data_IF_091771193873
#
_entry.id   IF_091771193873
#
_cell.length_a   1.000
_cell.length_b   1.000
_cell.length_c   1.000
_cell.angle_alpha   90.00
_cell.angle_beta   90.00
_cell.angle_gamma   90.00
#
_symmetry.space_group_name_H-M   'P 1'
#
loop_
_entity.id
_entity.type
_entity.pdbx_description
1 polymer ?
#
# COMPACT_ATOMS: atom_id res chain seq x y z
N UNK A 1 -3.70 16.58 -16.89
CA UNK A 1 -3.89 15.30 -16.69
C UNK A 1 -4.67 15.09 -15.02
N UNK A 2 -6.04 14.02 -15.04
CA UNK A 2 -6.14 13.70 -13.86
C UNK A 2 -5.46 12.99 -12.74
N UNK A 3 -5.06 13.51 -11.58
CA UNK A 3 -4.47 12.47 -10.23
C UNK A 3 -5.46 11.45 -10.45
N UNK A 4 -4.93 10.19 -10.99
CA UNK A 4 -5.31 8.78 -10.23
C UNK A 4 -5.61 8.73 -8.76
N UNK A 5 -6.11 7.59 -8.42
CA UNK A 5 -6.04 7.90 -7.09
C UNK A 5 -4.87 6.93 -6.13
N UNK A 6 -4.34 5.91 -7.16
CA UNK A 6 -2.71 5.34 -6.73
C UNK A 6 -1.95 6.79 -6.78
N UNK A 7 -1.96 7.26 -7.70
CA UNK A 7 -1.06 8.84 -7.66
C UNK A 7 -1.41 9.40 -6.08
N UNK A 8 -2.58 9.79 -5.62
CA UNK A 8 -2.57 10.03 -3.99
C UNK A 8 -1.97 9.16 -3.37
N UNK A 9 -2.04 7.94 -3.37
CA UNK A 9 -1.94 6.97 -2.42
C UNK A 9 0.05 7.28 -2.75
N UNK A 10 0.84 6.84 -3.59
CA UNK A 10 2.13 7.44 -4.11
C UNK A 10 2.32 8.94 -3.46
N UNK A 11 1.81 9.93 -3.62
CA UNK A 11 1.84 11.38 -2.76
C UNK A 11 2.70 11.06 -1.60
N UNK A 12 1.47 10.52 -0.67
CA UNK A 12 1.36 10.41 1.11
C UNK A 12 2.44 9.10 1.23
N UNK A 13 2.41 8.02 0.43
CA UNK A 13 4.39 7.87 0.66
C UNK A 13 5.78 8.73 0.25
N UNK A 14 5.37 9.28 -0.51
CA UNK A 14 6.77 9.93 -0.81
C UNK A 14 7.11 11.16 -0.30
N UNK A 15 5.79 12.11 0.36
CA UNK A 15 5.88 12.69 1.03
C UNK A 15 4.85 12.92 2.54
N UNK A 16 5.09 11.92 3.55
CA UNK A 16 4.94 11.47 5.06
C UNK A 16 4.73 12.83 5.49
N UNK A 17 4.87 14.17 5.36
CA UNK A 17 4.89 15.12 6.12
C UNK A 17 3.74 16.20 5.23
N UNK A 18 3.16 15.89 4.18
CA UNK A 18 1.84 16.31 3.22
C UNK A 18 0.39 16.59 3.69
N UNK A 19 0.11 16.72 2.93
CA UNK A 19 -1.60 16.39 3.61
C UNK A 19 -2.23 15.34 3.73
N UNK A 20 -3.07 14.72 4.40
CA UNK A 20 -3.41 13.37 4.57
C UNK A 20 -4.31 12.69 2.87
N UNK A 21 -4.46 11.43 2.96
CA UNK A 21 -5.51 10.99 1.84
C UNK A 21 -6.99 11.92 1.89
N UNK A 22 -7.04 12.26 0.89
CA UNK A 22 -9.21 12.88 1.09
C UNK A 22 -9.71 12.49 0.37
N UNK A 23 -11.16 12.17 0.90
CA UNK A 23 -11.58 11.30 0.42
C UNK A 23 -11.82 9.64 0.32
N UNK A 24 -13.29 9.15 0.06
CA UNK A 24 -12.63 7.78 0.15
C UNK A 24 -13.25 6.81 -1.04
N UNK A 25 -12.65 6.40 -1.71
CA UNK A 25 -12.83 5.16 -3.17
C UNK A 25 -12.86 3.76 -2.66
N UNK A 26 -13.75 3.37 -4.00
CA UNK A 26 -13.98 1.47 -3.62
C UNK A 26 -12.57 1.15 -4.15
N UNK A 27 -11.53 2.05 -4.53
CA UNK A 27 -9.75 1.38 -4.83
C UNK A 27 -9.53 1.49 -3.67
N UNK A 28 -9.33 2.16 -2.42
CA UNK A 28 -9.10 2.53 -1.00
C UNK A 28 -8.67 1.37 -0.36
N UNK A 29 -9.62 0.53 -0.19
CA UNK A 29 -9.32 -1.08 0.71
C UNK A 29 -8.37 -1.72 0.20
N UNK A 30 -8.21 -2.18 -1.41
CA UNK A 30 -7.42 -2.85 -1.81
C UNK A 30 -5.48 -2.13 -2.16
N UNK A 31 -5.80 -0.85 -2.18
CA UNK A 31 -4.49 -0.23 -1.84
C UNK A 31 -3.92 -0.51 -0.59
N UNK A 32 -4.52 -0.20 0.55
CA UNK A 32 -4.56 -0.40 1.71
C UNK A 32 -4.30 -1.43 2.21
N UNK A 33 -4.47 -2.92 1.49
CA UNK A 33 -4.31 -4.46 1.77
C UNK A 33 -2.82 -4.34 1.43
N UNK A 34 -2.79 -3.92 0.27
CA UNK A 34 -1.48 -3.89 -0.24
C UNK A 34 -0.23 -3.25 0.90
N UNK A 35 -1.04 -1.84 1.10
CA UNK A 35 0.08 -0.94 2.17
C UNK A 35 0.69 -2.41 3.53
N UNK A 36 -0.49 -2.41 4.40
CA UNK A 36 -0.42 -3.11 5.36
C UNK A 36 0.26 -4.63 5.47
N UNK A 37 0.06 -5.32 3.76
CA UNK A 37 1.01 -6.68 3.91
C UNK A 37 2.40 -6.24 3.55
N UNK A 38 2.62 -5.04 3.21
CA UNK A 38 4.21 -4.58 2.83
C UNK A 38 4.83 -4.39 4.25
N UNK A 39 4.38 -3.48 4.95
CA UNK A 39 4.48 -2.83 6.16
C UNK A 39 4.95 -3.98 7.58
N UNK A 40 4.41 -5.19 7.25
CA UNK A 40 4.26 -6.19 8.59
C UNK A 40 4.63 -7.55 7.53
N UNK A 41 5.50 -7.75 6.21
CA UNK A 41 5.78 -8.78 6.04
C UNK A 41 7.36 -9.25 6.41
N UNK A 42 7.51 -7.91 7.30
CA UNK A 42 8.84 -8.91 8.36
C UNK A 42 8.42 -9.90 9.30
N UNK A 43 7.16 -9.08 9.95
CA UNK A 43 6.63 -9.50 10.96
C UNK A 43 6.40 -8.55 12.23
N UNK A 44 6.97 -7.33 12.10
CA UNK A 44 7.23 -6.59 13.14
C UNK A 44 6.85 -5.13 11.96
N UNK A 45 6.22 -3.85 13.06
CA UNK A 45 5.68 -2.67 12.94
C UNK A 45 6.85 -1.31 13.44
N UNK A 46 7.76 -1.34 12.47
CA UNK A 46 8.30 0.30 12.74
C UNK A 46 7.24 1.68 13.13
N UNK A 47 7.78 2.83 13.81
CA UNK A 47 7.34 3.41 14.15
C UNK A 47 6.90 4.87 13.02
N UNK A 48 7.89 4.45 12.28
CA UNK A 48 7.61 5.19 10.48
C UNK A 48 6.38 4.84 9.76
N UNK A 49 6.53 3.54 10.35
CA UNK A 49 5.79 2.81 9.01
C UNK A 49 4.21 2.85 9.72
N UNK A 50 4.12 2.95 10.98
CA UNK A 50 3.12 2.68 11.63
C UNK A 50 2.06 4.57 11.37
N UNK A 51 3.30 5.47 11.39
CA UNK A 51 3.11 6.54 11.40
C UNK A 51 1.73 6.77 9.80
N UNK A 52 2.84 5.95 8.37
CA UNK A 52 2.40 5.89 7.52
C UNK A 52 0.85 5.86 7.51
N UNK A 53 0.83 4.17 7.87
CA UNK A 53 -0.03 3.51 8.27
C UNK A 53 -1.60 4.39 8.73
N UNK A 54 -1.46 5.28 9.43
CA UNK A 54 -2.44 6.15 10.41
C UNK A 54 -2.58 7.49 9.26
N UNK A 55 -1.61 7.91 8.44
CA UNK A 55 -1.92 8.87 7.56
C UNK A 55 -2.63 8.25 6.14
N UNK A 56 -2.30 7.11 6.10
CA UNK A 56 -3.35 6.32 4.81
C UNK A 56 -4.74 5.91 5.62
N UNK A 57 -5.30 6.11 6.74
CA UNK A 57 -6.21 5.83 7.50
C UNK A 57 -7.07 7.21 8.18
N UNK A 58 -7.39 7.87 7.61
CA UNK A 58 -7.15 9.46 8.27
C UNK A 58 -8.62 9.86 9.13
N UNK A 59 -9.63 8.50 8.82
CA UNK A 59 -11.04 8.51 9.67
C UNK A 59 -11.02 7.70 10.39
N UNK A 60 -9.84 7.31 10.95
CA UNK A 60 -9.70 6.15 11.93
C UNK A 60 -8.84 7.25 13.32
N UNK A 61 -9.08 7.01 14.38
CA UNK A 61 -8.51 7.00 15.23
C UNK A 61 -7.08 6.33 15.26
N UNK A 62 -5.69 6.60 15.95
CA UNK A 62 -4.69 5.88 16.33
C UNK A 62 -4.63 4.57 16.75
N UNK A 63 -5.25 4.23 17.75
CA UNK A 63 -6.74 3.05 17.76
C UNK A 63 -7.17 2.63 17.09
N UNK A 64 -8.17 3.03 16.51
CA UNK A 64 -8.78 2.14 15.56
C UNK A 64 -7.98 2.02 13.87
N UNK A 65 -6.96 2.94 13.59
CA UNK A 65 -5.89 2.25 12.70
C UNK A 65 -5.45 1.04 12.70
N UNK A 66 -4.75 1.36 14.47
CA UNK A 66 -3.87 0.00 15.00
C UNK A 66 -4.89 -1.05 14.62
N UNK A 67 -5.59 -1.24 15.25
CA UNK A 67 -6.61 -2.18 15.07
C UNK A 67 -6.57 -2.85 13.86
N UNK A 68 -7.06 -1.84 12.93
CA UNK A 68 -7.33 -2.32 11.46
C UNK A 68 -6.03 -2.65 10.79
N UNK A 69 -4.96 -2.26 11.10
CA UNK A 69 -3.79 -2.68 10.59
C UNK A 69 -3.84 -4.20 10.74
N UNK A 70 -3.95 -4.39 12.70
CA UNK A 70 -3.62 -5.51 12.98
C UNK A 70 -4.59 -6.64 12.16
N UNK A 71 -5.75 -6.19 11.68
CA UNK A 71 -6.68 -7.40 11.66
C UNK A 71 -6.61 -7.84 9.87
N UNK A 72 -5.50 -6.54 9.05
CA UNK A 72 -5.53 -6.68 8.18
C UNK A 72 -4.15 -7.98 7.47
N UNK A 73 -3.10 -7.39 8.71
CA UNK A 73 -1.66 -8.80 8.65
C UNK A 73 -2.22 -10.27 9.03
N UNK A 74 -3.18 -10.29 9.24
CA UNK A 74 -3.83 -12.00 9.19
C UNK A 74 -4.62 -12.53 8.14
N UNK A 75 -4.30 -11.75 7.12
CA UNK A 75 -4.96 -11.95 5.72
C UNK A 75 -3.83 -12.04 4.61
N UNK A 76 -3.87 -12.93 3.47
CA UNK A 76 -2.66 -12.44 2.67
C UNK A 76 -3.64 -11.44 1.61
N UNK A 77 -2.42 -10.91 1.24
CA UNK A 77 -2.57 -10.05 -0.20
C UNK A 77 -3.56 -10.76 -1.22
N UNK A 78 -4.91 -10.37 -1.46
CA UNK A 78 -5.42 -10.62 -2.65
C UNK A 78 -4.85 -9.72 -3.71
N UNK A 79 -4.07 -10.33 -4.63
CA UNK A 79 -3.73 -9.84 -5.89
C UNK A 79 -4.70 -9.27 -6.63
N UNK A 80 -5.07 -10.17 -7.00
CA UNK A 80 -6.44 -10.44 -7.76
C UNK A 80 -7.72 -9.40 -7.78
N UNK A 81 -7.93 -9.38 -6.51
CA UNK A 81 -8.81 -8.32 -5.80
C UNK A 81 -7.83 -6.89 -5.93
N UNK A 82 -6.96 -6.66 -6.01
CA UNK A 82 -6.09 -5.20 -6.33
C UNK A 82 -6.48 -5.08 -7.75
N UNK A 83 -5.89 -6.12 -8.83
CA UNK A 83 -5.57 -5.80 -9.95
C UNK A 83 -7.54 -5.79 -10.80
N UNK A 84 -8.02 -5.98 -10.15
CA UNK A 84 -9.88 -5.75 -10.02
C UNK A 84 -10.07 -4.34 -9.61
N UNK A 85 -9.47 -4.30 -8.93
CA UNK A 85 -9.88 -2.39 -7.84
C UNK A 85 -8.80 -1.48 -8.78
N UNK A 86 -8.04 -2.01 -9.37
CA UNK A 86 -7.20 -0.91 -10.42
C UNK A 86 -7.16 -1.67 -11.58
N UNK A 87 -8.04 -1.09 -12.76
CA UNK A 87 -7.94 -1.81 -13.67
C UNK A 87 -7.09 -1.80 -14.87
N UNK A 88 -6.56 -0.47 -14.67
CA UNK A 88 -5.64 0.79 -15.65
C UNK A 88 -4.19 -0.10 -15.57
N UNK A 89 -4.07 -0.18 -16.74
CA UNK A 89 -2.32 -1.11 -16.98
C UNK A 89 -1.10 -0.27 -16.15
N UNK A 90 -1.47 1.28 -16.15
CA UNK A 90 -0.41 2.20 -16.32
C UNK A 90 -0.32 2.41 -14.73
N UNK A 91 -1.61 2.73 -14.01
CA UNK A 91 -1.69 2.59 -12.53
C UNK A 91 -1.31 1.57 -12.15
N UNK A 92 -1.79 0.40 -12.46
CA UNK A 92 -1.04 -1.05 -12.15
C UNK A 92 0.46 -1.12 -12.00
N UNK A 93 1.24 -0.39 -12.71
CA UNK A 93 2.98 -0.39 -12.43
C UNK A 93 3.12 0.98 -11.70
N UNK A 94 2.62 1.93 -11.41
CA UNK A 94 2.03 2.49 -10.19
C UNK A 94 2.35 1.97 -8.91
N UNK A 95 1.57 0.77 -8.74
CA UNK A 95 0.80 0.20 -7.55
C UNK A 95 2.62 -0.58 -7.60
N UNK A 96 2.83 -1.45 -8.50
CA UNK A 96 4.50 -1.57 -8.52
C UNK A 96 5.32 -0.30 -7.21
N UNK A 97 5.18 0.65 -7.97
CA UNK A 97 6.55 2.03 -7.64
C UNK A 97 6.01 2.34 -6.10
N UNK A 98 4.84 2.12 -5.89
CA UNK A 98 4.08 2.28 -4.28
C UNK A 98 4.30 1.47 -2.99
N UNK A 99 4.97 -0.07 -3.52
CA UNK A 99 5.29 -1.02 -3.05
C UNK A 99 6.67 -0.99 -3.04
N UNK A 100 7.70 -0.30 -4.00
CA UNK A 100 8.77 -0.28 -3.58
C UNK A 100 9.09 0.72 -2.30
N UNK A 101 8.31 2.14 -3.03
CA UNK A 101 8.50 3.36 -1.90
C UNK A 101 7.96 3.00 0.09
N UNK A 102 7.07 2.45 -0.33
CA UNK A 102 6.63 1.17 0.96
C UNK A 102 7.41 0.46 1.79
N UNK A 103 8.43 -0.25 1.50
CA UNK A 103 9.42 -1.32 1.46
C UNK A 103 10.88 -0.51 1.64
N UNK A 104 10.70 0.87 1.29
CA UNK A 104 12.43 1.47 1.58
C UNK A 104 11.62 2.34 2.68
N UNK A 105 10.60 2.57 3.34
CA UNK A 105 10.43 4.18 4.38
C UNK A 105 11.13 4.03 5.52
N UNK A 106 11.69 2.79 6.04
CA UNK A 106 12.24 2.89 7.25
C UNK A 106 14.10 2.46 6.89
N UNK A 107 13.84 2.73 5.69
CA UNK A 107 15.47 2.76 5.14
C UNK A 107 16.39 1.65 5.18
N UNK A 108 15.05 0.34 5.40
CA UNK A 108 15.89 -1.65 5.56
C UNK A 108 14.85 -1.54 4.22
N UNK A 109 15.43 -3.04 3.67
CA UNK A 109 14.84 -3.66 2.72
C UNK A 109 14.34 -5.05 2.99
N UNK A 110 13.68 -5.66 3.74
CA UNK A 110 13.61 -7.04 3.90
C UNK A 110 13.73 -7.80 2.90
N UNK A 111 14.18 -9.33 3.12
CA UNK A 111 13.68 -9.83 2.10
C UNK A 111 11.95 -10.36 1.72
N UNK A 112 11.49 -10.35 3.04
CA UNK A 112 9.80 -10.71 2.84
C UNK A 112 9.07 -10.03 1.77
N UNK A 113 9.84 -8.54 2.16
CA UNK A 113 8.75 -7.10 1.47
C UNK A 113 9.61 -7.33 -0.34
N UNK A 114 10.66 -7.71 -0.35
CA UNK A 114 11.43 -8.08 -1.96
C UNK A 114 10.79 -9.26 -2.64
N UNK A 115 10.23 -9.99 -1.64
CA UNK A 115 9.74 -11.19 -1.80
C UNK A 115 7.91 -10.77 -2.50
N UNK A 116 7.35 -9.87 -1.94
CA UNK A 116 6.25 -9.47 -1.85
C UNK A 116 5.99 -8.41 -3.12
N UNK A 117 6.88 -7.78 -3.41
CA UNK A 117 7.35 -6.98 -4.44
C UNK A 117 7.20 -7.68 -5.86
N UNK A 118 8.46 -9.00 -5.50
CA UNK A 118 7.98 -9.78 -7.17
C UNK A 118 7.04 -10.71 -7.47
N UNK A 119 6.01 -10.90 -6.23
CA UNK A 119 4.48 -11.56 -6.54
C UNK A 119 4.30 -10.79 -7.16
N UNK A 120 3.74 -8.93 -6.15
CA UNK A 120 3.01 -8.35 -7.50
C UNK A 120 3.62 -8.33 -8.65
N UNK A 121 4.69 -8.01 -9.67
CA UNK A 121 5.40 -7.84 -10.43
C UNK A 121 4.89 -8.68 -11.54
N UNK A 122 5.23 -9.85 -10.79
CA UNK A 122 4.51 -11.10 -11.98
C UNK A 122 3.14 -10.70 -12.15
N UNK A 123 2.43 -11.13 -11.11
CA UNK A 123 0.85 -10.49 -11.72
C UNK A 123 0.42 -9.41 -12.17
N UNK A 124 0.87 -8.17 -12.19
CA UNK A 124 0.74 -7.07 -12.64
C UNK A 124 1.37 -6.75 -14.46
N UNK A 125 2.49 -7.46 -14.51
CA UNK A 125 2.99 -8.02 -16.20
C UNK A 125 1.97 -9.16 -16.79
N UNK A 126 1.68 -10.01 -16.01
CA UNK A 126 0.78 -11.20 -16.48
C UNK A 126 -0.88 -10.70 -16.93
N UNK A 127 -1.26 -9.87 -15.90
CA UNK A 127 -2.50 -9.16 -16.31
C UNK A 127 -2.28 -7.69 -17.47
N UNK A 128 -1.16 -6.78 -17.71
CA UNK A 128 -1.06 -6.30 -18.83
C UNK A 128 -0.64 -6.41 -20.26
N UNK A 129 -0.60 -8.57 -20.30
CA UNK A 129 -0.15 -8.75 -21.49
C UNK A 129 -1.48 -9.31 -22.21
#
# INVERSE_FOLDING_TARGET
MSQTRVDAFLEVVRNPEGAPLDGATDQDDAIRSLLVHLIYADGDLADEELLLGLRMLPLLSPREAAARLRAIRGSPVDIAQLLAAVPDPEDRRKLIQFAQHVATIDGEYAEAEHEAIVALRREVYRASS
#
